data_IF_452316621373
#
_entry.id   IF_452316621373
#
_cell.length_a   1.000
_cell.length_b   1.000
_cell.length_c   1.000
_cell.angle_alpha   90.00
_cell.angle_beta   90.00
_cell.angle_gamma   90.00
#
_symmetry.space_group_name_H-M   'P 1'
#
loop_
_entity.id
_entity.type
_entity.pdbx_description
1 polymer ?
#
# COMPACT_ATOMS: atom_id res chain seq x y z
N UNK A 1 -59.55 21.44 -9.96
CA UNK A 1 -58.65 21.29 -8.54
C UNK A 1 -57.97 20.16 -8.74
N UNK A 2 -57.02 20.41 -9.66
CA UNK A 2 -55.79 20.42 -8.78
C UNK A 2 -55.52 18.71 -7.73
N UNK A 3 -55.07 17.96 -8.61
CA UNK A 3 -52.66 18.22 -8.54
C UNK A 3 -52.12 17.91 -9.59
N UNK A 4 -51.69 18.79 -9.99
CA UNK A 4 -50.71 18.25 -10.92
C UNK A 4 -49.22 18.05 -10.02
N UNK A 5 -48.41 16.77 -10.14
CA UNK A 5 -47.11 16.51 -9.86
C UNK A 5 -46.71 15.95 -11.18
N UNK A 6 -46.48 16.77 -12.00
CA UNK A 6 -45.21 16.53 -13.14
C UNK A 6 -44.07 17.21 -12.42
N UNK A 7 -43.37 16.56 -11.78
CA UNK A 7 -42.22 16.66 -11.03
C UNK A 7 -40.94 16.63 -11.94
N UNK A 8 -40.93 16.82 -13.09
CA UNK A 8 -39.69 16.20 -14.21
C UNK A 8 -38.34 17.19 -13.61
N UNK A 9 -37.53 16.94 -13.18
CA UNK A 9 -35.76 17.11 -12.98
C UNK A 9 -35.65 18.20 -12.07
N UNK A 10 -34.20 18.22 -11.20
CA UNK A 10 -33.33 18.35 -12.21
C UNK A 10 -32.31 17.54 -11.31
N UNK A 11 -31.50 17.15 -12.10
CA UNK A 11 -29.90 16.77 -12.47
C UNK A 11 -29.44 16.19 -10.76
N UNK A 12 -28.88 15.18 -10.70
CA UNK A 12 -27.97 14.53 -10.12
C UNK A 12 -27.39 12.98 -10.94
N UNK A 13 -27.08 13.88 -12.22
CA UNK A 13 -25.36 14.10 -12.58
C UNK A 13 -24.64 12.82 -12.11
N UNK A 14 -24.38 11.92 -12.59
CA UNK A 14 -23.48 11.16 -12.17
C UNK A 14 -22.29 11.25 -11.20
N UNK A 15 -22.56 10.78 -10.00
CA UNK A 15 -21.28 10.19 -9.21
C UNK A 15 -20.79 9.43 -9.51
N UNK A 16 -20.17 9.10 -10.87
CA UNK A 16 -18.75 9.02 -11.27
C UNK A 16 -18.38 8.39 -9.47
N UNK A 17 -18.28 7.22 -9.11
CA UNK A 17 -17.19 6.65 -8.30
C UNK A 17 -16.15 6.46 -8.53
N UNK A 18 -15.02 6.95 -8.81
CA UNK A 18 -14.02 6.80 -9.38
C UNK A 18 -12.84 6.39 -7.82
N UNK A 19 -13.87 6.57 -6.55
CA UNK A 19 -13.00 6.78 -5.24
C UNK A 19 -12.15 5.02 -5.14
N UNK A 20 -12.74 3.96 -5.96
CA UNK A 20 -11.58 2.71 -5.99
C UNK A 20 -10.31 3.07 -6.28
N UNK A 21 -10.17 3.93 -7.45
CA UNK A 21 -8.54 3.74 -7.87
C UNK A 21 -7.82 5.25 -7.47
N UNK A 22 -8.52 6.19 -6.88
CA UNK A 22 -7.38 7.35 -6.36
C UNK A 22 -7.32 7.01 -5.45
N UNK A 23 -7.69 5.86 -4.24
CA UNK A 23 -7.10 5.48 -2.75
C UNK A 23 -5.82 4.33 -3.21
N UNK A 24 -5.87 3.81 -4.44
CA UNK A 24 -4.68 2.58 -4.71
C UNK A 24 -3.55 3.89 -4.82
N UNK A 25 -4.09 4.59 -5.76
CA UNK A 25 -2.88 5.87 -6.00
C UNK A 25 -2.05 6.34 -4.83
N UNK A 26 -2.96 6.91 -3.91
CA UNK A 26 -2.55 7.43 -2.35
C UNK A 26 -1.79 6.85 -1.98
N UNK A 27 -1.67 5.42 -1.65
CA UNK A 27 -1.15 4.16 -1.10
C UNK A 27 0.64 3.59 -1.92
N UNK A 28 0.06 3.80 -3.03
CA UNK A 28 1.32 3.89 -4.37
C UNK A 28 2.04 5.27 -3.93
N UNK A 29 1.73 5.97 -3.66
CA UNK A 29 2.13 7.26 -3.67
C UNK A 29 3.58 7.75 -2.82
N UNK A 30 2.21 6.84 -1.56
CA UNK A 30 3.04 6.89 0.42
C UNK A 30 4.51 5.93 -0.09
N UNK A 31 4.61 5.07 -0.92
CA UNK A 31 5.63 4.10 -1.04
C UNK A 31 6.74 4.35 -1.71
N UNK A 32 6.39 5.58 -2.69
CA UNK A 32 7.19 6.41 -3.81
C UNK A 32 8.03 7.47 -2.74
N UNK A 33 7.46 8.10 -2.32
CA UNK A 33 8.20 9.15 -0.81
C UNK A 33 8.79 8.58 -0.16
N UNK A 34 8.03 7.16 0.67
CA UNK A 34 9.04 6.72 1.97
C UNK A 34 10.69 6.10 1.50
N UNK A 35 10.18 5.01 -0.06
CA UNK A 35 11.91 5.09 -0.90
C UNK A 35 12.77 6.20 -1.09
N UNK A 36 12.03 7.00 -1.85
CA UNK A 36 13.15 8.28 -1.92
C UNK A 36 13.86 8.78 -0.92
N UNK A 37 12.99 8.82 0.55
CA UNK A 37 13.31 9.15 1.35
C UNK A 37 14.83 8.46 1.91
N UNK A 38 14.26 7.30 2.29
CA UNK A 38 15.07 5.92 1.96
C UNK A 38 16.68 6.33 1.56
N UNK A 39 16.61 6.90 0.11
CA UNK A 39 17.68 6.99 -0.79
C UNK A 39 18.26 8.46 -0.64
N UNK A 40 17.46 9.32 -0.16
CA UNK A 40 17.94 10.67 0.13
C UNK A 40 18.79 10.53 1.45
N UNK A 41 18.29 9.91 2.39
CA UNK A 41 19.58 10.07 3.51
C UNK A 41 20.62 8.59 3.43
N UNK A 42 20.56 8.16 2.58
CA UNK A 42 22.02 7.52 2.48
C UNK A 42 22.74 8.41 1.36
N UNK A 43 22.29 8.98 0.38
CA UNK A 43 23.44 9.43 -0.71
C UNK A 43 24.08 11.03 0.59
N UNK A 44 22.77 12.08 1.46
CA UNK A 44 23.66 12.39 2.30
C UNK A 44 24.72 11.91 2.66
N UNK A 45 25.37 11.00 3.25
CA UNK A 45 25.80 9.99 4.03
C UNK A 45 26.17 10.59 5.58
N UNK A 46 24.77 11.15 5.73
CA UNK A 46 24.51 11.81 7.07
C UNK A 46 24.92 10.90 8.38
N UNK A 47 24.87 9.69 8.16
CA UNK A 47 24.68 8.64 9.42
C UNK A 47 25.98 7.64 8.87
N UNK A 48 26.69 7.08 9.86
CA UNK A 48 27.89 5.89 9.80
C UNK A 48 27.47 5.04 8.50
N UNK A 49 28.77 4.28 7.83
CA UNK A 49 28.10 3.03 7.18
C UNK A 49 27.77 2.12 8.17
N UNK A 50 28.28 2.12 9.33
CA UNK A 50 27.31 1.26 10.10
C UNK A 50 25.93 0.97 11.29
N UNK A 51 25.67 2.35 11.19
CA UNK A 51 24.52 2.73 11.31
C UNK A 51 23.32 2.73 9.96
N UNK A 52 24.00 2.93 9.21
CA UNK A 52 22.61 2.69 7.55
C UNK A 52 22.10 1.75 7.62
N UNK A 53 22.48 0.37 7.80
CA UNK A 53 22.52 -0.97 7.52
C UNK A 53 20.96 -1.14 8.53
N UNK A 54 21.49 -0.94 9.67
CA UNK A 54 19.64 -1.25 10.73
C UNK A 54 18.90 0.09 10.42
N UNK A 55 19.05 1.13 9.87
CA UNK A 55 18.03 1.77 9.39
C UNK A 55 17.57 2.03 8.02
N UNK A 56 18.18 0.87 7.22
CA UNK A 56 17.58 1.04 6.13
C UNK A 56 16.61 -0.69 6.39
N UNK A 57 17.28 -1.06 7.06
CA UNK A 57 16.32 -2.37 7.09
C UNK A 57 15.21 -2.14 7.83
N UNK A 58 15.36 -0.74 8.53
CA UNK A 58 13.99 -0.30 9.46
C UNK A 58 12.98 0.19 8.10
N UNK A 59 13.38 1.00 7.28
CA UNK A 59 12.68 1.53 5.97
C UNK A 59 12.21 0.07 5.51
N UNK A 60 13.16 -0.94 4.83
CA UNK A 60 12.79 -1.79 3.74
C UNK A 60 11.49 -2.51 5.15
N UNK A 61 11.59 -2.96 6.11
CA UNK A 61 10.13 -3.34 6.95
C UNK A 61 9.06 -2.50 7.04
N UNK A 62 8.87 -1.39 6.96
CA UNK A 62 7.93 -0.53 6.21
C UNK A 62 7.26 -0.60 5.35
N UNK A 63 8.39 -0.39 4.45
CA UNK A 63 7.51 -0.67 3.03
C UNK A 63 7.18 -2.26 3.02
N UNK A 64 7.69 -3.34 3.58
CA UNK A 64 6.93 -4.55 3.35
C UNK A 64 5.67 -4.69 3.85
N UNK A 65 5.10 -3.82 4.82
CA UNK A 65 4.16 -3.55 5.62
C UNK A 65 3.25 -2.90 4.71
N UNK A 66 3.55 -1.70 4.06
CA UNK A 66 2.87 -1.09 2.98
C UNK A 66 2.38 -1.62 2.24
N UNK A 67 3.16 -2.52 1.06
CA UNK A 67 3.09 -3.32 0.09
C UNK A 67 1.69 -4.40 0.31
N UNK A 68 1.97 -5.12 1.26
CA UNK A 68 0.78 -5.56 2.13
C UNK A 68 -0.34 -5.11 2.17
N UNK A 69 -0.43 -4.21 3.14
CA UNK A 69 -1.54 -3.28 3.11
C UNK A 69 -2.21 -2.72 1.66
N UNK A 70 -1.62 -2.56 0.65
CA UNK A 70 -2.21 -2.02 -0.86
C UNK A 70 -2.83 -3.36 -1.18
N UNK A 71 -2.30 -4.85 -1.37
CA UNK A 71 -2.59 -5.70 -1.37
C UNK A 71 -3.95 -6.28 -0.49
N UNK A 72 -3.70 -6.03 0.51
CA UNK A 72 -4.77 -6.38 1.24
C UNK A 72 -5.96 -5.45 1.06
N UNK A 73 -6.27 -4.05 0.45
CA UNK A 73 -7.11 -3.10 -0.03
C UNK A 73 -7.61 -3.45 -1.46
N UNK A 74 -7.03 -4.46 -2.00
CA UNK A 74 -7.82 -4.57 -3.12
C UNK A 74 -8.73 -5.37 -2.86
N UNK A 75 -9.61 -4.88 -3.32
CA UNK A 75 -11.36 -5.68 -2.94
C UNK A 75 -11.53 -6.20 -2.23
N UNK A 76 -12.68 -5.63 -1.19
CA UNK A 76 -13.62 -6.53 -0.35
C UNK A 76 -14.60 -6.85 -1.27
N UNK A 77 -14.01 -8.47 -1.08
CA UNK A 77 -15.22 -10.11 -1.86
C UNK A 77 -14.47 -11.03 -1.44
N UNK A 78 -13.08 -11.27 -1.18
CA UNK A 78 -12.29 -12.08 -1.53
C UNK A 78 -11.22 -12.80 0.11
N UNK A 79 -12.20 -12.91 1.21
CA UNK A 79 -11.00 -13.63 2.21
C UNK A 79 -9.93 -14.48 2.15
N UNK A 80 -10.71 -15.67 1.06
CA UNK A 80 -9.22 -16.45 0.55
C UNK A 80 -7.87 -15.61 0.50
N UNK A 81 -8.12 -14.63 -0.63
CA UNK A 81 -6.83 -13.72 -1.44
C UNK A 81 -5.68 -13.48 -0.91
N UNK A 82 -6.28 -12.60 0.36
CA UNK A 82 -5.81 -12.42 1.43
C UNK A 82 -4.64 -13.36 2.01
N UNK A 83 -5.58 -14.08 2.69
CA UNK A 83 -4.96 -14.99 3.51
C UNK A 83 -4.03 -16.12 2.79
N UNK A 84 -3.95 -16.47 1.36
CA UNK A 84 -2.55 -17.18 0.84
C UNK A 84 -1.76 -15.99 0.72
N UNK A 85 -1.93 -15.12 0.81
CA UNK A 85 -0.78 -13.54 0.24
C UNK A 85 0.04 -13.67 1.62
N UNK A 86 -0.52 -13.83 2.53
CA UNK A 86 0.14 -13.57 4.29
C UNK A 86 0.54 -14.66 4.22
N UNK A 87 0.09 -15.91 3.99
CA UNK A 87 0.68 -17.32 4.20
C UNK A 87 2.00 -17.43 3.38
N UNK A 88 1.98 -17.08 2.14
CA UNK A 88 3.01 -17.18 1.33
C UNK A 88 3.95 -16.50 1.49
N UNK A 89 3.66 -14.94 1.64
CA UNK A 89 5.03 -14.03 2.35
C UNK A 89 5.54 -14.03 3.93
N UNK A 90 4.72 -14.90 4.65
CA UNK A 90 5.73 -15.44 5.52
C UNK A 90 6.32 -16.44 5.63
N UNK A 91 5.86 -17.12 4.81
CA UNK A 91 7.44 -18.58 4.03
C UNK A 91 8.37 -17.89 3.50
N UNK A 92 7.82 -17.26 2.28
CA UNK A 92 9.13 -16.74 1.66
C UNK A 92 10.17 -15.92 2.54
N UNK A 93 9.56 -15.37 3.69
CA UNK A 93 10.19 -14.29 4.34
C UNK A 93 11.10 -15.06 5.62
N UNK A 94 10.55 -16.46 5.47
CA UNK A 94 11.17 -17.30 6.98
C UNK A 94 12.16 -18.34 6.14
N UNK A 95 12.04 -18.54 4.94
CA UNK A 95 12.92 -19.15 4.33
C UNK A 95 13.73 -18.40 3.72
N UNK A 96 14.09 -17.46 3.41
CA UNK A 96 15.05 -16.31 2.92
C UNK A 96 15.93 -15.86 4.79
N UNK A 97 15.12 -15.85 5.23
CA UNK A 97 15.73 -15.36 6.73
C UNK A 97 16.68 -16.40 7.11
N UNK A 98 16.17 -18.08 7.00
CA UNK A 98 17.07 -19.04 6.88
C UNK A 98 18.20 -19.25 6.19
N UNK A 99 17.68 -18.91 4.87
CA UNK A 99 18.48 -19.13 3.60
C UNK A 99 19.76 -18.02 4.00
N UNK A 100 19.31 -16.43 4.33
CA UNK A 100 20.95 -15.93 4.66
C UNK A 100 21.45 -16.44 6.40
N UNK A 101 20.89 -16.95 6.69
CA UNK A 101 21.54 -17.31 7.90
C UNK A 101 22.63 -18.75 8.23
N UNK A 102 21.65 -19.56 6.99
CA UNK A 102 22.34 -20.61 7.09
C UNK A 102 23.69 -20.59 5.92
N UNK A 103 23.78 -19.64 5.31
CA UNK A 103 25.13 -19.34 4.67
C UNK A 103 26.10 -18.46 4.63
#
# INVERSE_FOLDING_TARGET
MTEEQQNSSPQQEESHKPDSTMKHIVSFAAMIVLTVAAFYIVMEDVVEPNMILPLLLFFASIQVVLQLFTFMHLNQKGTAYYTIFIFTGVIIAVVSAVGIILM
#
